data_IF_926107659143
#
_entry.id   IF_926107659143
#
_cell.length_a   1.000
_cell.length_b   1.000
_cell.length_c   1.000
_cell.angle_alpha   90.00
_cell.angle_beta   90.00
_cell.angle_gamma   90.00
#
_symmetry.space_group_name_H-M   'P 1'
#
loop_
_entity.id
_entity.type
_entity.pdbx_description
1 polymer ?
#
# COMPACT_ATOMS: atom_id res chain seq x y z
N UNK A 1 -5.56 -13.34 -25.82
CA UNK A 1 -5.52 -12.49 -25.29
C UNK A 1 -5.12 -12.38 -23.49
N UNK A 2 -4.38 -12.35 -22.73
CA UNK A 2 -4.38 -11.97 -21.46
C UNK A 2 -4.91 -10.92 -21.17
N UNK A 3 -5.92 -10.03 -20.02
CA UNK A 3 -6.57 -8.86 -20.13
C UNK A 3 -4.83 -8.13 -18.98
N UNK A 4 -5.30 -6.93 -19.64
CA UNK A 4 -4.25 -6.33 -19.18
C UNK A 4 -4.33 -6.17 -17.95
N UNK A 5 -2.90 -5.43 -17.23
CA UNK A 5 -2.58 -5.69 -15.64
C UNK A 5 -2.14 -4.62 -15.06
N UNK A 6 -2.78 -3.69 -14.41
CA UNK A 6 -2.95 -2.95 -13.50
C UNK A 6 -2.07 -3.30 -12.42
N UNK A 7 -0.34 -2.92 -11.98
CA UNK A 7 0.21 -2.62 -10.89
C UNK A 7 -0.14 -1.50 -9.84
N UNK A 8 -0.43 -1.55 -8.82
CA UNK A 8 -0.47 -0.53 -7.85
C UNK A 8 0.56 -0.82 -6.97
N UNK A 9 1.53 0.21 -7.03
CA UNK A 9 2.85 0.29 -6.54
C UNK A 9 2.93 0.74 -5.41
N UNK A 10 2.72 0.27 -3.97
CA UNK A 10 2.25 1.33 -2.70
C UNK A 10 3.05 0.71 -1.38
N UNK A 11 3.24 1.49 -0.41
CA UNK A 11 3.28 0.76 0.86
C UNK A 11 2.45 1.43 2.20
N UNK A 12 2.03 -0.02 2.92
CA UNK A 12 0.36 0.46 3.56
C UNK A 12 0.81 1.64 4.92
N UNK A 13 2.16 2.20 5.13
CA UNK A 13 2.57 2.92 5.88
C UNK A 13 3.28 4.25 5.00
N UNK A 14 2.58 4.50 3.55
CA UNK A 14 2.73 5.88 2.72
C UNK A 14 1.18 6.72 2.96
N UNK A 15 1.86 7.57 3.76
CA UNK A 15 0.45 8.96 3.64
C UNK A 15 0.13 8.90 2.23
N UNK A 16 0.74 9.21 1.33
CA UNK A 16 0.29 9.81 0.20
C UNK A 16 -0.44 8.26 -0.80
N UNK A 17 -0.21 7.40 -0.05
CA UNK A 17 -1.03 5.98 -0.33
C UNK A 17 -2.17 5.61 0.08
N UNK A 18 -2.42 6.16 1.34
CA UNK A 18 -3.83 6.28 2.42
C UNK A 18 -4.23 8.11 1.55
N UNK A 19 -3.67 8.49 0.97
CA UNK A 19 -4.65 9.91 0.16
C UNK A 19 -5.38 9.29 -0.83
N UNK A 20 -4.75 8.54 -1.59
CA UNK A 20 -5.44 7.89 -2.56
C UNK A 20 -6.02 6.38 -3.21
N UNK A 21 -6.60 6.27 -1.26
CA UNK A 21 -6.82 4.77 -1.53
C UNK A 21 -8.43 5.02 -1.82
N UNK A 22 -9.05 6.14 -1.68
CA UNK A 22 -9.98 6.61 -2.43
C UNK A 22 -10.21 6.79 -4.25
N UNK A 23 -9.30 7.17 -4.80
CA UNK A 23 -9.04 6.88 -6.08
C UNK A 23 -8.85 5.37 -6.61
N UNK A 24 -7.81 4.66 -5.66
CA UNK A 24 -7.46 3.09 -6.24
C UNK A 24 -9.03 1.80 -6.20
N UNK A 25 -9.59 2.63 -5.34
CA UNK A 25 -11.11 1.88 -4.85
C UNK A 25 -11.90 2.20 -6.20
N UNK A 26 -12.14 3.48 -6.63
CA UNK A 26 -12.93 3.65 -7.55
C UNK A 26 -12.32 3.11 -8.78
N UNK A 27 -11.09 3.08 -9.19
CA UNK A 27 -10.61 2.73 -10.29
C UNK A 27 -10.76 0.63 -10.08
N UNK A 28 -10.76 0.54 -8.86
CA UNK A 28 -11.01 -0.88 -8.88
C UNK A 28 -12.69 -1.11 -9.62
N UNK A 29 -13.15 -0.88 -8.77
CA UNK A 29 -15.02 -0.61 -8.94
C UNK A 29 -15.11 -0.51 -10.29
N UNK A 30 -14.50 0.19 -11.42
CA UNK A 30 -14.98 0.74 -12.63
C UNK A 30 -14.31 0.45 -13.86
N UNK A 31 -13.33 -0.32 -13.25
CA UNK A 31 -12.19 -1.34 -14.36
C UNK A 31 -12.43 -2.95 -14.14
N UNK A 32 -12.63 -3.27 -12.86
CA UNK A 32 -12.60 -5.05 -12.72
C UNK A 32 -12.82 -5.64 -13.94
N UNK A 33 -13.83 -5.57 -14.61
CA UNK A 33 -14.09 -6.17 -16.12
C UNK A 33 -13.40 -6.03 -17.35
N UNK A 34 -13.00 -4.54 -17.39
CA UNK A 34 -11.59 -4.41 -18.25
C UNK A 34 -10.16 -5.03 -17.93
N UNK A 35 -9.82 -4.70 -16.77
CA UNK A 35 -8.81 -4.60 -16.19
C UNK A 35 -8.28 -5.73 -14.86
N UNK A 36 -6.90 -6.54 -14.85
CA UNK A 36 -6.66 -7.11 -13.48
C UNK A 36 -6.35 -5.74 -12.82
N UNK A 37 -6.10 -6.17 -11.36
CA UNK A 37 -5.19 -4.92 -10.89
C UNK A 37 -4.39 -6.12 -9.49
N UNK A 38 -2.75 -5.24 -9.44
CA UNK A 38 -2.42 -5.71 -8.83
C UNK A 38 -1.52 -5.40 -7.71
N UNK A 39 -1.91 -5.41 -6.46
CA UNK A 39 -1.02 -4.85 -5.45
C UNK A 39 0.52 -5.33 -5.67
N UNK A 40 1.39 -4.33 -5.89
CA UNK A 40 2.95 -4.77 -5.70
C UNK A 40 3.43 -3.67 -4.31
N UNK A 41 4.26 -4.20 -3.11
CA UNK A 41 4.36 -3.57 -1.89
C UNK A 41 5.90 -2.58 -2.62
N UNK A 42 5.70 -1.61 -2.16
CA UNK A 42 7.48 -0.78 -2.82
C UNK A 42 8.23 -0.63 -1.91
N UNK A 43 8.02 -1.43 -0.29
CA UNK A 43 8.97 -0.93 0.73
C UNK A 43 9.86 0.68 1.37
N UNK A 44 8.73 1.39 1.93
CA UNK A 44 9.35 3.05 2.02
C UNK A 44 10.15 3.02 2.58
N UNK A 45 10.59 2.21 3.73
CA UNK A 45 11.22 2.46 4.85
C UNK A 45 11.74 0.93 5.49
N UNK A 46 11.91 0.04 4.78
CA UNK A 46 11.60 -1.02 5.20
C UNK A 46 13.52 -1.49 5.91
N UNK A 47 13.45 -2.07 7.27
CA UNK A 47 14.16 -2.59 8.09
C UNK A 47 15.07 -1.27 8.84
N UNK A 48 14.10 -0.24 9.20
CA UNK A 48 14.51 0.95 9.89
C UNK A 48 14.35 -0.07 10.97
N UNK A 49 15.66 0.81 11.87
CA UNK A 49 15.66 0.42 13.09
C UNK A 49 15.99 1.00 14.06
N UNK A 50 16.23 2.70 13.74
CA UNK A 50 16.56 3.64 14.44
C UNK A 50 15.29 4.24 14.94
N UNK A 51 15.12 4.86 16.39
CA UNK A 51 14.00 5.59 16.51
C UNK A 51 14.39 7.24 15.16
N UNK A 52 12.49 7.52 15.63
CA UNK A 52 12.12 8.79 14.82
C UNK A 52 12.98 10.07 15.49
N UNK A 53 14.03 11.27 14.99
CA UNK A 53 13.81 12.00 15.80
C UNK A 53 12.84 12.77 15.44
N UNK A 54 13.16 13.78 16.69
CA UNK A 54 11.45 14.95 16.64
C UNK A 54 11.45 15.98 15.45
N UNK A 55 12.62 16.21 14.92
CA UNK A 55 12.69 16.93 13.51
C UNK A 55 11.67 15.86 12.38
N UNK A 56 12.44 14.54 11.94
CA UNK A 56 11.72 14.15 11.11
C UNK A 56 10.12 13.30 11.78
N UNK A 57 10.01 13.54 12.58
CA UNK A 57 8.49 13.38 13.18
C UNK A 57 7.59 14.45 12.27
N UNK A 58 8.16 15.64 12.79
CA UNK A 58 7.34 16.90 12.46
C UNK A 58 7.60 17.56 11.00
N UNK A 59 8.39 16.51 10.56
CA UNK A 59 8.10 16.61 8.47
C UNK A 59 7.48 15.57 8.22
N UNK A 60 6.61 14.63 8.72
CA UNK A 60 6.21 13.49 8.42
C UNK A 60 4.83 13.66 8.78
N UNK A 61 4.36 14.64 9.77
CA UNK A 61 3.22 15.19 10.70
C UNK A 61 3.00 16.49 9.70
N UNK A 62 3.56 17.07 9.32
CA UNK A 62 3.55 17.96 8.01
C UNK A 62 3.07 17.35 7.00
N UNK A 63 3.51 16.72 6.06
CA UNK A 63 3.24 15.85 5.35
C UNK A 63 2.07 14.88 5.45
N UNK A 64 1.70 14.95 6.28
CA UNK A 64 0.14 14.17 6.45
C UNK A 64 -0.94 15.18 6.77
N UNK A 65 -0.69 16.27 6.85
CA UNK A 65 -1.74 17.41 7.17
C UNK A 65 -1.92 17.69 5.48
N UNK A 66 -0.53 17.72 4.60
CA UNK A 66 -0.60 18.09 2.94
C UNK A 66 -1.53 16.94 2.73
N UNK A 67 -1.28 16.26 2.84
CA UNK A 67 -2.20 14.79 2.02
C UNK A 67 -3.44 14.83 2.77
N UNK A 68 -3.88 15.24 4.25
CA UNK A 68 -5.33 15.58 4.62
C UNK A 68 -6.04 16.57 3.92
N UNK A 69 -4.95 17.50 3.51
CA UNK A 69 -5.91 19.07 3.20
C UNK A 69 -5.65 18.31 1.34
N UNK A 70 -5.27 17.52 0.76
CA UNK A 70 -5.53 17.01 -0.73
C UNK A 70 -6.14 16.59 -0.87
N UNK A 71 -6.61 15.54 -0.29
CA UNK A 71 -7.34 13.80 -0.41
C UNK A 71 -8.85 13.94 0.03
N UNK A 72 -8.89 14.33 1.51
CA UNK A 72 -10.44 14.30 2.39
C UNK A 72 -10.05 12.97 3.12
N UNK A 73 -8.77 12.84 3.33
CA UNK A 73 -8.76 11.58 4.26
C UNK A 73 -8.66 11.59 5.76
N UNK A 74 -8.83 10.98 6.08
CA UNK A 74 -8.71 11.59 8.06
C UNK A 74 -7.21 10.95 8.24
N UNK A 75 -6.81 11.74 9.24
CA UNK A 75 -5.83 11.76 10.39
C UNK A 75 -6.07 11.53 11.46
N UNK A 76 -5.47 10.60 12.74
CA UNK A 76 -5.07 11.25 13.92
C UNK A 76 -3.77 11.77 13.94
N UNK A 77 -3.99 13.34 14.50
CA UNK A 77 -2.94 13.68 15.05
C UNK A 77 -2.22 13.87 16.25
N UNK A 78 -3.33 13.93 17.02
CA UNK A 78 -3.23 13.89 18.42
C UNK A 78 -2.43 12.52 19.01
N UNK A 79 -0.94 12.68 19.47
CA UNK A 79 -0.17 11.29 20.20
C UNK A 79 0.52 10.34 18.75
N UNK A 80 -0.22 10.90 17.59
CA UNK A 80 0.81 10.20 16.07
C UNK A 80 1.87 10.17 16.46
N UNK A 81 2.50 8.84 16.01
CA UNK A 81 4.18 8.90 16.14
C UNK A 81 4.86 9.23 17.28
N UNK A 82 4.69 9.02 18.49
CA UNK A 82 5.14 9.05 19.67
C UNK A 82 6.90 8.73 19.74
N UNK A 83 7.02 9.69 21.10
CA UNK A 83 8.58 9.60 21.23
C UNK A 83 9.32 7.87 21.17
N UNK A 84 10.31 8.17 20.70
CA UNK A 84 11.33 6.65 20.49
C UNK A 84 10.45 5.67 18.64
N UNK A 85 9.36 6.19 18.22
CA UNK A 85 8.60 5.39 17.00
C UNK A 85 9.86 4.97 16.30
N UNK A 86 9.62 3.89 15.98
CA UNK A 86 10.59 3.39 14.76
C UNK A 86 9.80 2.74 13.75
N UNK A 87 9.87 3.95 12.82
CA UNK A 87 9.32 3.90 11.16
C UNK A 87 9.38 2.74 10.14
N UNK A 88 9.74 1.40 10.78
CA UNK A 88 9.21 0.62 10.00
C UNK A 88 8.39 0.13 9.25
N UNK A 89 8.66 -0.12 7.53
CA UNK A 89 7.32 -0.29 6.60
C UNK A 89 7.38 -2.16 6.32
N UNK A 90 8.31 -2.48 6.66
CA UNK A 90 8.25 -3.95 6.26
C UNK A 90 7.41 -4.92 7.51
N UNK A 91 7.31 -4.77 8.32
CA UNK A 91 5.87 -5.61 9.38
C UNK A 91 4.54 -5.39 8.31
N UNK A 92 4.52 -4.24 8.25
CA UNK A 92 3.14 -3.98 7.54
C UNK A 92 2.76 -4.48 6.19
N UNK A 93 3.80 -4.44 5.16
CA UNK A 93 4.17 -5.12 4.31
C UNK A 93 4.40 -6.37 4.35
N UNK A 94 4.56 -6.93 5.35
CA UNK A 94 4.60 -8.49 5.41
C UNK A 94 3.41 -8.84 5.75
N UNK A 95 2.10 -8.23 6.66
CA UNK A 95 0.90 -8.53 7.07
C UNK A 95 0.41 -8.49 5.48
N UNK A 96 0.39 -7.66 5.05
CA UNK A 96 -0.57 -7.79 3.41
C UNK A 96 -0.19 -9.03 2.55
N UNK A 97 0.95 -9.34 2.49
CA UNK A 97 2.12 -10.19 2.03
C UNK A 97 1.59 -11.91 2.15
N UNK A 98 1.55 -11.56 3.83
CA UNK A 98 0.52 -13.00 4.47
C UNK A 98 -0.66 -13.35 4.52
N UNK A 99 -1.32 -12.15 4.84
CA UNK A 99 -3.04 -12.22 4.12
C UNK A 99 -3.34 -12.42 3.49
N UNK A 100 -2.50 -11.91 2.05
CA UNK A 100 -2.90 -12.38 0.44
C UNK A 100 -2.86 -13.90 0.04
N UNK A 101 -1.48 -14.41 1.15
CA UNK A 101 -1.61 -15.53 0.80
C UNK A 101 -2.05 -16.59 1.27
N UNK A 102 -3.02 -16.52 2.48
CA UNK A 102 -3.93 -17.11 3.39
C UNK A 102 -5.11 -16.95 2.47
N UNK A 103 -5.22 -15.42 1.66
CA UNK A 103 -6.51 -15.49 1.19
C UNK A 103 -5.92 -15.14 0.31
N UNK A 104 -5.99 -14.87 -1.29
CA UNK A 104 -5.88 -13.69 -2.26
C UNK A 104 -6.96 -12.53 -2.28
N UNK A 105 -7.96 -12.95 -1.60
CA UNK A 105 -9.14 -12.17 -1.79
C UNK A 105 -9.04 -10.89 -0.95
N UNK A 106 -8.22 -11.16 0.38
CA UNK A 106 -8.22 -10.35 1.09
C UNK A 106 -6.87 -9.00 1.73
N UNK A 107 -6.08 -9.24 0.05
CA UNK A 107 -4.75 -8.22 0.25
C UNK A 107 -5.48 -6.84 -0.10
N UNK A 108 -6.13 -6.74 -0.86
CA UNK A 108 -6.58 -5.21 -0.62
C UNK A 108 -7.05 -4.74 0.75
N UNK A 109 -7.80 -5.34 1.51
CA UNK A 109 -8.52 -5.43 2.48
C UNK A 109 -8.06 -5.43 3.50
N UNK A 110 -6.65 -5.98 3.99
CA UNK A 110 -5.58 -5.94 4.13
C UNK A 110 -4.72 -4.96 4.77
N UNK A 111 -4.60 -4.02 3.28
CA UNK A 111 -3.94 -2.97 2.79
C UNK A 111 -4.22 -1.89 3.30
N UNK A 112 -5.98 -1.72 2.90
CA UNK A 112 -6.84 -0.60 3.83
C UNK A 112 -6.84 -0.84 5.13
N UNK A 113 -7.06 -1.91 5.59
CA UNK A 113 -6.90 -2.05 7.61
C UNK A 113 -6.19 -1.50 7.91
N UNK A 114 -4.70 -1.93 7.28
CA UNK A 114 -3.56 -1.38 7.79
C UNK A 114 -3.60 0.17 8.00
N UNK A 115 -3.80 0.62 6.54
CA UNK A 115 -3.65 1.92 6.50
C UNK A 115 -4.80 2.90 7.71
N UNK A 116 -5.74 2.37 7.53
CA UNK A 116 -7.26 2.96 8.28
C UNK A 116 -6.25 3.35 10.17
N UNK A 117 -6.13 1.52 10.56
CA UNK A 117 -5.30 1.48 11.62
C UNK A 117 -4.14 3.00 11.97
N UNK A 118 -3.27 2.88 11.27
CA UNK A 118 -2.08 3.88 11.04
C UNK A 118 -2.21 5.46 11.29
N UNK A 119 -3.40 5.74 10.17
CA UNK A 119 -3.55 6.95 9.77
C UNK A 119 -4.62 7.69 10.57
N UNK A 120 -5.76 6.79 10.56
CA UNK A 120 -6.93 7.29 11.06
C UNK A 120 -7.50 6.64 12.41
N UNK A 121 -6.68 5.69 13.30
CA UNK A 121 -6.92 5.14 14.50
C UNK A 121 -5.80 5.46 15.36
N UNK A 122 -4.64 5.75 14.96
CA UNK A 122 -3.29 6.33 15.78
C UNK A 122 -2.90 4.59 16.15
N UNK A 123 -2.71 3.73 15.86
CA UNK A 123 -2.65 2.23 16.24
C UNK A 123 -0.94 2.20 15.00
N UNK A 124 -0.20 1.59 16.60
CA UNK A 124 1.54 1.15 15.83
C UNK A 124 0.92 -0.03 15.02
N UNK A 125 1.07 -0.07 13.63
CA UNK A 125 1.05 -1.37 12.88
C UNK A 125 2.49 -1.97 12.82
N UNK A 126 3.23 -1.41 13.08
CA UNK A 126 4.56 -2.63 13.20
C UNK A 126 4.58 -3.05 14.05
N UNK A 127 3.69 -3.21 15.04
CA UNK A 127 3.60 -4.44 15.88
C UNK A 127 2.25 -5.85 15.40
N UNK A 128 3.11 -6.97 15.65
CA UNK A 128 2.61 -8.40 15.30
C UNK A 128 1.10 -8.50 15.98
N UNK A 129 0.96 -7.97 16.93
CA UNK A 129 -0.39 -7.99 17.82
C UNK A 129 -1.48 -7.62 17.11
N UNK A 130 -1.06 -6.65 16.94
CA UNK A 130 -1.97 -5.00 16.04
C UNK A 130 -1.98 -5.74 14.44
N UNK A 131 -1.33 -6.19 13.82
CA UNK A 131 -1.68 -6.81 12.44
C UNK A 131 -1.74 -7.74 12.31
N UNK A 132 -1.56 -8.94 13.47
CA UNK A 132 -3.13 -10.05 13.44
C UNK A 132 -4.37 -9.88 14.24
N UNK A 133 -4.77 -8.72 14.85
CA UNK A 133 -6.07 -8.12 15.26
C UNK A 133 -6.97 -7.97 13.95
N UNK A 134 -5.94 -7.05 13.23
CA UNK A 134 -7.40 -6.60 11.83
C UNK A 134 -7.10 -7.74 11.10
N UNK A 135 -6.08 -8.67 11.33
CA UNK A 135 -6.83 -10.01 9.96
C UNK A 135 -7.45 -10.94 10.60
N UNK A 136 -7.45 -11.04 11.64
CA UNK A 136 -8.90 -11.42 12.52
C UNK A 136 -9.96 -10.66 12.60
N UNK A 137 -10.21 -9.23 12.21
CA UNK A 137 -11.16 -8.80 11.79
C UNK A 137 -12.19 -8.95 10.19
N UNK A 138 -10.89 -9.18 9.44
CA UNK A 138 -11.16 -9.52 8.57
C UNK A 138 -11.60 -11.35 8.13
N UNK A 139 -11.61 -12.04 8.89
CA UNK A 139 -11.99 -13.37 9.28
C UNK A 139 -10.90 -14.30 8.73
N UNK A 140 -9.53 -13.99 9.08
CA UNK A 140 -8.38 -14.41 8.82
C UNK A 140 -8.27 -15.38 10.43
N UNK A 141 -7.45 -16.60 10.36
CA UNK A 141 -7.55 -17.08 11.73
C UNK A 141 -6.31 -16.16 12.30
N UNK A 142 -6.30 -15.61 13.94
CA UNK A 142 -4.74 -15.04 13.87
C UNK A 142 -3.71 -15.63 14.52
N UNK A 143 -4.51 -16.84 15.19
CA UNK A 143 -2.63 -17.75 15.14
C UNK A 143 -2.07 -18.58 13.51
N UNK A 144 -3.03 -18.82 12.64
CA UNK A 144 -2.34 -18.93 11.37
C UNK A 144 -2.00 -17.95 10.95
N UNK A 145 -2.42 -16.65 10.92
CA UNK A 145 -1.77 -15.38 10.25
C UNK A 145 -0.49 -15.42 11.01
N UNK A 146 -0.14 -15.17 12.66
CA UNK A 146 1.11 -15.24 12.92
C UNK A 146 1.88 -16.07 12.51
N UNK A 147 1.43 -17.07 12.76
CA UNK A 147 2.68 -18.73 12.05
C UNK A 147 3.16 -18.55 10.89
N UNK A 148 1.77 -18.25 9.90
CA UNK A 148 2.54 -17.33 8.35
C UNK A 148 3.47 -16.15 8.21
N UNK A 149 2.81 -15.43 9.23
CA UNK A 149 4.03 -13.99 9.32
C UNK A 149 4.82 -14.03 9.60
N UNK A 150 5.48 -14.74 10.49
CA UNK A 150 6.99 -14.68 10.97
C UNK A 150 7.59 -15.85 9.95
N UNK A 151 7.15 -16.54 9.15
CA UNK A 151 7.38 -17.76 8.31
C UNK A 151 8.34 -16.94 7.24
N UNK A 152 9.86 -17.46 6.78
CA UNK A 152 10.60 -17.35 6.36
C UNK A 152 10.37 -16.94 4.90
N UNK A 153 9.28 -17.65 4.25
CA UNK A 153 8.31 -17.50 2.97
C UNK A 153 7.66 -16.46 2.96
N UNK A 154 6.95 -15.72 4.16
CA UNK A 154 6.32 -14.05 3.81
C UNK A 154 7.53 -13.23 3.68
N UNK A 155 8.42 -13.39 4.41
CA UNK A 155 9.69 -12.21 4.38
C UNK A 155 10.60 -12.69 2.84
N UNK A 156 10.76 -13.54 2.03
CA UNK A 156 11.17 -13.90 1.08
C UNK A 156 9.92 -13.50 -0.13
N UNK A 157 9.11 -13.31 0.43
CA UNK A 157 7.78 -12.89 -1.05
C UNK A 157 7.69 -11.42 -0.35
N UNK A 158 7.50 -10.37 0.75
CA UNK A 158 7.87 -9.41 1.03
C UNK A 158 8.98 -8.57 0.31
N UNK A 159 10.11 -9.27 0.26
CA UNK A 159 11.87 -8.78 -0.58
C UNK A 159 11.65 -8.70 -1.83
N UNK A 160 10.57 -10.15 -2.53
CA UNK A 160 10.33 -9.63 -4.04
C UNK A 160 9.08 -8.68 -4.33
N UNK A 161 8.30 -8.19 -3.75
CA UNK A 161 7.56 -7.55 -3.99
C UNK A 161 8.81 -5.90 -4.16
N UNK A 162 9.20 -5.74 -2.73
CA UNK A 162 10.30 -4.58 -2.83
C UNK A 162 10.77 -4.80 -4.58
N UNK A 163 11.89 -5.59 -4.32
CA UNK A 163 12.59 -5.99 -5.69
C UNK A 163 12.02 -5.99 -7.42
N UNK A 164 10.46 -6.41 -7.25
CA UNK A 164 9.78 -6.29 -8.54
C UNK A 164 9.53 -4.59 -8.70
N UNK A 165 9.04 -3.67 -7.67
CA UNK A 165 8.71 -2.47 -7.38
C UNK A 165 9.99 -2.14 -8.12
N UNK A 166 11.25 -1.79 -7.55
CA UNK A 166 12.40 -1.18 -7.79
C UNK A 166 12.95 -1.68 -9.27
N UNK A 167 12.83 -2.86 -9.47
CA UNK A 167 12.84 -3.33 -11.18
C UNK A 167 12.00 -2.77 -12.00
N UNK A 168 10.52 -2.12 -11.68
CA UNK A 168 10.18 -1.40 -12.79
C UNK A 168 10.49 -0.29 -12.61
N UNK A 169 11.37 0.49 -11.73
CA UNK A 169 11.94 2.13 -12.09
C UNK A 169 10.77 3.01 -11.21
N UNK A 170 10.16 1.87 -10.51
CA UNK A 170 9.43 3.21 -8.67
C UNK A 170 10.55 3.60 -8.16
N UNK A 171 10.06 4.91 -8.00
CA UNK A 171 11.04 5.63 -6.80
C UNK A 171 10.37 6.45 -5.94
N UNK A 172 8.85 6.28 -6.14
CA UNK A 172 7.78 7.09 -4.74
C UNK A 172 6.37 6.17 -5.40
N UNK A 173 5.65 6.47 -4.10
CA UNK A 173 4.40 5.98 -3.93
C UNK A 173 3.17 7.37 -3.52
N UNK A 174 2.17 6.91 -4.36
CA UNK A 174 1.55 5.91 -4.92
C UNK A 174 2.25 5.69 -6.53
N UNK A 175 2.23 4.46 -7.20
CA UNK A 175 2.64 4.72 -8.97
C UNK A 175 1.63 3.50 -9.28
N UNK A 176 1.03 4.13 -10.43
CA UNK A 176 0.60 3.24 -11.07
C UNK A 176 1.44 3.19 -12.62
N UNK A 177 1.09 1.34 -12.53
CA UNK A 177 1.39 0.83 -14.27
C UNK A 177 0.83 0.19 -14.80
N UNK A 178 0.27 0.44 -16.21
CA UNK A 178 -0.63 -0.58 -16.72
C UNK A 178 0.83 -1.47 -17.74
N UNK A 179 0.44 -2.85 -17.19
CA UNK A 179 1.09 -4.04 -18.00
C UNK A 179 0.19 -4.39 -19.40
N UNK A 180 0.56 -4.35 -20.74
CA UNK A 180 0.14 -4.49 -21.80
C UNK A 180 0.84 -5.87 -22.98
N UNK A 181 0.93 -6.65 -22.15
CA UNK A 181 1.68 -7.59 -22.95
C UNK A 181 3.34 -7.55 -22.06
N UNK A 182 4.19 -6.74 -22.84
CA UNK A 182 5.25 -6.58 -22.82
C UNK A 182 5.78 -4.83 -21.93
N UNK A 183 5.01 -4.55 -22.68
CA UNK A 183 4.42 -2.68 -22.10
C UNK A 183 4.47 -2.71 -21.27
N UNK A 184 4.82 -1.73 -20.85
CA UNK A 184 4.94 -1.02 -19.37
C UNK A 184 4.56 0.52 -19.52
N UNK A 185 2.90 0.93 -19.65
CA UNK A 185 2.97 2.01 -19.20
C UNK A 185 2.71 3.05 -18.13
N UNK A 186 3.53 3.91 -17.77
CA UNK A 186 3.67 4.64 -16.02
C UNK A 186 2.46 5.35 -16.52
N UNK A 187 1.17 5.17 -15.44
CA UNK A 187 -0.15 5.98 -15.75
C UNK A 187 -0.25 6.75 -14.35
N UNK A 188 0.75 6.66 -13.46
CA UNK A 188 0.70 8.06 -12.72
C UNK A 188 1.95 7.58 -11.64
N UNK A 189 2.74 8.65 -11.24
CA UNK A 189 3.76 8.56 -10.37
C UNK A 189 3.42 9.84 -9.55
N UNK A 190 2.96 9.13 -7.93
CA UNK A 190 2.99 10.31 -7.22
C UNK A 190 1.18 10.38 -6.96
N UNK A 191 0.57 10.97 -6.15
CA UNK A 191 -0.95 10.78 -5.83
C UNK A 191 -1.31 12.07 -7.03
N UNK A 192 -2.56 11.41 -7.68
CA UNK A 192 -3.45 11.80 -8.91
C UNK A 192 -4.72 11.99 -8.72
N UNK A 193 -5.43 13.07 -9.24
CA UNK A 193 -7.33 13.06 -8.90
C UNK A 193 -8.03 11.72 -9.58
N UNK A 194 -8.86 11.34 -9.52
CA UNK A 194 -9.53 10.21 -10.23
C UNK A 194 -9.54 10.80 -11.33
N UNK A 195 -9.76 11.47 -12.08
CA UNK A 195 -9.99 11.50 -13.21
C UNK A 195 -9.27 11.78 -14.04
N UNK A 196 -8.18 12.00 -13.85
CA UNK A 196 -6.52 12.16 -14.72
C UNK A 196 -6.11 10.58 -14.54
N UNK A 197 -6.24 10.06 -13.83
CA UNK A 197 -5.63 8.36 -13.61
C UNK A 197 -7.45 7.54 -14.75
N UNK A 198 -8.34 7.84 -14.54
CA UNK A 198 -9.09 7.13 -15.64
C UNK A 198 -9.06 7.82 -16.93
N UNK A 199 -8.56 9.17 -17.33
CA UNK A 199 -8.47 9.68 -18.57
C UNK A 199 -7.20 8.90 -19.53
N UNK A 200 -5.77 8.47 -18.55
CA UNK A 200 -4.89 7.94 -18.99
C UNK A 200 -4.69 6.43 -19.34
N UNK A 201 -6.19 5.93 -18.22
CA UNK A 201 -6.10 4.70 -18.38
C UNK A 201 -7.13 4.47 -19.52
N UNK A 202 -8.28 5.01 -20.16
CA UNK A 202 -9.06 5.30 -20.87
C UNK A 202 -8.62 5.11 -22.27
N UNK A 203 -7.68 6.36 -22.59
CA UNK A 203 -6.32 6.29 -23.66
C UNK A 203 -5.94 5.13 -24.08
N UNK A 204 -5.15 4.72 -22.86
CA UNK A 204 -4.36 3.34 -23.05
C UNK A 204 -5.22 1.80 -23.20
N UNK A 205 -6.15 1.83 -22.70
CA UNK A 205 -7.16 1.08 -22.86
C UNK A 205 -7.88 0.72 -24.34
N UNK A 206 -8.05 1.70 -25.02
CA UNK A 206 -8.64 2.19 -26.48
C UNK A 206 -7.64 2.19 -27.71
N UNK A 207 -6.20 2.11 -27.13
CA UNK A 207 -5.17 2.19 -28.29
C UNK A 207 -4.63 0.64 -27.91
N UNK A 208 -5.32 -0.51 -29.34
CA UNK A 208 -4.72 -1.93 -29.50
C UNK A 208 -3.25 -1.49 -29.50
N UNK A 209 -2.48 -1.87 -28.60
CA UNK A 209 -0.81 -2.06 -28.77
C UNK A 209 -0.56 -2.90 -30.13
#
# INVERSE_FOLDING_TARGET
MNPPLLWYCADPMCSWCWGFSPVIEAVRNSYHERLKIALVLGGLRPGTATPMTAAARDDILHHWQQVHVRSGQPFQFDGALPEGFIYDTEPASRAVVTAGGLDPSKIFAMFHAIQTAFYAEGRDVTQPAVLAALAAGLGIDAAGFLQAFDSDAARTKTQAHFAQSRKAGVRGFPTLILQRGELLDRIADGWQPLKAVQAELDRLLLCPG
#
